data_IF_296166395249
#
_entry.id   IF_296166395249
#
_cell.length_a   1.000
_cell.length_b   1.000
_cell.length_c   1.000
_cell.angle_alpha   90.00
_cell.angle_beta   90.00
_cell.angle_gamma   90.00
#
_symmetry.space_group_name_H-M   'P 1'
#
loop_
_entity.id
_entity.type
_entity.pdbx_description
1 polymer ?
#
# COMPACT_ATOMS: atom_id res chain seq x y z
N UNK A 1 -15.02 -2.66 21.15
CA UNK A 1 -14.86 -1.50 20.41
C UNK A 1 -16.11 -2.08 19.29
N UNK A 2 -16.93 -0.47 18.81
CA UNK A 2 -18.18 -0.72 18.28
C UNK A 2 -17.63 -0.84 17.00
N UNK A 3 -18.57 -1.87 16.03
CA UNK A 3 -18.67 -1.54 14.50
C UNK A 3 -17.78 -0.52 13.32
N UNK A 4 -18.32 0.22 13.73
CA UNK A 4 -17.43 2.02 13.27
C UNK A 4 -16.09 2.12 13.65
N UNK A 5 -15.52 1.73 14.62
CA UNK A 5 -14.19 1.96 15.39
C UNK A 5 -13.52 1.41 14.45
N UNK A 6 -13.82 0.14 14.13
CA UNK A 6 -12.76 -0.78 13.43
C UNK A 6 -13.29 -0.12 11.56
N UNK A 7 -13.38 0.31 11.67
CA UNK A 7 -13.36 0.47 10.42
C UNK A 7 -12.74 1.88 10.27
N UNK A 8 -12.44 2.60 11.19
CA UNK A 8 -11.46 3.97 11.44
C UNK A 8 -9.84 3.67 10.99
N UNK A 9 -9.62 2.42 11.41
CA UNK A 9 -8.33 2.49 11.63
C UNK A 9 -8.16 2.15 10.01
N UNK A 10 -8.97 1.30 9.12
CA UNK A 10 -7.75 1.28 8.00
C UNK A 10 -8.18 2.57 6.97
N UNK A 11 -9.09 3.20 7.51
CA UNK A 11 -8.70 4.67 6.53
C UNK A 11 -8.25 5.68 7.18
N UNK A 12 -7.70 5.37 8.38
CA UNK A 12 -6.76 6.33 9.23
C UNK A 12 -4.94 5.71 8.24
N UNK A 13 -5.25 4.64 8.42
CA UNK A 13 -3.80 4.23 7.88
C UNK A 13 -3.92 4.50 6.43
N UNK A 14 -4.80 4.29 5.48
CA UNK A 14 -4.55 4.57 4.43
C UNK A 14 -4.32 6.35 3.82
N UNK A 15 -5.17 7.35 4.92
CA UNK A 15 -4.99 8.62 4.89
C UNK A 15 -3.40 9.20 4.98
N UNK A 16 -2.90 8.89 6.22
CA UNK A 16 -1.54 8.85 6.67
C UNK A 16 -0.97 8.22 5.93
N UNK A 17 -0.75 7.10 4.83
CA UNK A 17 0.37 6.56 3.86
C UNK A 17 0.00 7.07 2.69
N UNK A 18 -1.57 7.98 2.62
CA UNK A 18 -1.51 9.40 1.20
C UNK A 18 -0.56 10.09 1.60
N UNK A 19 -0.84 10.93 2.52
CA UNK A 19 0.22 11.90 2.99
C UNK A 19 1.81 11.56 2.96
N UNK A 20 1.99 10.32 3.66
CA UNK A 20 3.60 9.82 3.43
C UNK A 20 3.72 9.73 2.05
N UNK A 21 3.33 9.46 1.17
CA UNK A 21 3.65 8.80 0.01
C UNK A 21 3.99 10.23 -1.07
N UNK A 22 2.86 10.98 -0.76
CA UNK A 22 2.45 12.35 -1.38
C UNK A 22 3.88 13.11 -1.23
N UNK A 23 4.09 13.16 0.22
CA UNK A 23 5.32 13.74 0.24
C UNK A 23 6.64 13.41 -0.05
N UNK A 24 7.07 12.17 -0.03
CA UNK A 24 8.29 10.84 -0.84
C UNK A 24 8.47 11.27 -2.07
N UNK A 25 7.25 11.45 -3.34
CA UNK A 25 7.15 11.96 -4.31
C UNK A 25 7.45 13.14 -4.30
N UNK A 26 7.52 14.18 -3.81
CA UNK A 26 7.98 15.65 -3.88
C UNK A 26 9.65 15.62 -3.58
N UNK A 27 9.97 14.95 -2.87
CA UNK A 27 11.27 14.31 -2.27
C UNK A 27 11.67 13.41 -3.60
N UNK A 28 11.02 13.01 -4.60
CA UNK A 28 11.52 12.43 -5.98
C UNK A 28 12.92 13.28 -6.74
N UNK A 29 12.38 14.80 -6.88
CA UNK A 29 13.04 15.34 -7.45
C UNK A 29 14.67 16.39 -6.74
N UNK A 30 15.08 15.63 -5.40
CA UNK A 30 15.84 15.59 -5.04
C UNK A 30 16.83 14.78 -5.60
N UNK A 31 18.50 15.19 -5.74
CA UNK A 31 19.53 14.68 -5.97
C UNK A 31 19.87 13.52 -4.66
N UNK A 32 20.12 12.67 -4.59
CA UNK A 32 20.62 11.79 -3.71
C UNK A 32 21.72 10.90 -3.89
N UNK A 33 23.10 11.16 -3.52
CA UNK A 33 24.22 10.60 -3.54
C UNK A 33 24.12 9.10 -3.53
N UNK A 34 23.75 8.68 -2.39
CA UNK A 34 23.41 6.86 -2.26
C UNK A 34 22.50 6.28 -2.99
N UNK A 35 23.10 5.48 -3.85
CA UNK A 35 21.84 4.45 -4.67
C UNK A 35 20.91 3.66 -4.05
N UNK A 36 20.99 3.72 -2.56
CA UNK A 36 20.07 2.60 -1.88
C UNK A 36 18.90 3.98 -1.37
N UNK A 37 19.48 4.66 -1.63
CA UNK A 37 18.30 6.38 -0.91
C UNK A 37 17.36 6.57 -1.99
N UNK A 38 18.06 6.47 -3.01
CA UNK A 38 17.55 7.07 -4.84
C UNK A 38 16.58 5.83 -4.85
N UNK A 39 17.22 4.53 -4.28
CA UNK A 39 15.88 3.32 -4.86
C UNK A 39 14.87 3.82 -4.05
N UNK A 40 15.24 3.63 -2.90
CA UNK A 40 13.96 3.76 -1.73
C UNK A 40 12.99 5.22 -2.40
N UNK A 41 13.22 6.54 -2.26
CA UNK A 41 12.59 7.41 -2.62
C UNK A 41 11.66 7.38 -4.00
N UNK A 42 12.85 6.49 -4.70
CA UNK A 42 11.64 6.04 -6.41
C UNK A 42 10.73 5.17 -6.05
N UNK A 43 10.91 4.02 -5.18
CA UNK A 43 10.10 3.22 -4.93
C UNK A 43 8.33 3.62 -4.36
N UNK A 44 8.95 4.36 -3.45
CA UNK A 44 8.00 5.07 -2.22
C UNK A 44 6.55 5.08 -2.55
N UNK A 45 6.73 5.53 -3.86
CA UNK A 45 5.31 6.10 -4.61
C UNK A 45 4.46 4.72 -4.69
N UNK A 46 5.13 3.88 -4.90
CA UNK A 46 4.15 2.26 -5.61
C UNK A 46 4.42 1.46 -4.25
N UNK A 47 5.41 1.53 -3.31
CA UNK A 47 4.82 0.86 -2.27
C UNK A 47 3.66 1.51 -1.18
N UNK A 48 3.96 2.82 -1.21
CA UNK A 48 2.49 3.61 -0.85
C UNK A 48 1.51 3.39 -1.21
N UNK A 49 1.19 3.10 -2.94
CA UNK A 49 0.57 3.22 -3.29
C UNK A 49 -0.59 2.07 -2.85
N UNK A 50 0.23 0.85 -2.89
CA UNK A 50 -0.52 -0.51 -2.87
C UNK A 50 -1.28 -0.58 -1.20
N UNK A 51 -0.59 0.39 -0.38
CA UNK A 51 -0.80 0.49 1.06
C UNK A 51 -1.98 1.10 1.13
N UNK A 52 -1.81 2.54 0.84
CA UNK A 52 -2.93 3.19 0.46
C UNK A 52 -3.92 2.56 -0.10
N UNK A 53 -4.53 1.99 -1.60
CA UNK A 53 -5.12 1.56 -2.01
C UNK A 53 -5.79 0.39 -1.67
N UNK A 54 -4.81 -0.54 -0.68
CA UNK A 54 -5.38 -1.46 -0.39
C UNK A 54 -5.99 -1.33 1.02
N UNK A 55 -5.76 -0.48 1.60
CA UNK A 55 -6.54 0.25 3.21
C UNK A 55 -8.03 0.80 2.80
N UNK A 56 -7.63 1.53 1.77
CA UNK A 56 -8.90 2.57 1.36
C UNK A 56 -10.03 1.30 1.09
N UNK A 57 -9.33 0.61 -0.18
CA UNK A 57 -10.55 -0.62 -0.37
C UNK A 57 -11.05 -1.50 0.45
N UNK A 58 -10.22 -1.64 1.20
CA UNK A 58 -10.76 -2.47 2.31
C UNK A 58 -11.63 -1.87 3.37
N UNK A 59 -11.60 -0.88 3.48
CA UNK A 59 -11.84 0.31 4.59
C UNK A 59 -13.93 0.30 3.66
N UNK A 60 -13.65 0.31 2.44
CA UNK A 60 -15.18 0.50 1.54
C UNK A 60 -16.22 -0.94 1.11
N UNK A 61 -15.27 -1.56 1.37
CA UNK A 61 -15.67 -3.18 0.59
C UNK A 61 -16.57 -3.27 2.62
N UNK A 62 -15.80 -2.85 3.56
CA UNK A 62 -16.10 -3.17 4.74
C UNK A 62 -16.01 -4.58 5.26
N UNK A 63 -14.62 -4.84 4.74
CA UNK A 63 -14.43 -6.47 4.84
C UNK A 63 -13.35 -6.60 5.92
N UNK A 64 -13.41 -7.92 6.99
CA UNK A 64 -13.35 -8.36 8.35
C UNK A 64 -12.33 -9.47 8.51
N UNK A 65 -12.85 -10.48 7.46
CA UNK A 65 -12.25 -11.26 7.20
C UNK A 65 -10.65 -11.51 6.77
N UNK A 66 -9.78 -11.70 7.53
CA UNK A 66 -8.40 -12.07 6.91
C UNK A 66 -7.35 -12.08 5.79
N UNK A 67 -8.59 -13.71 5.51
CA UNK A 67 -8.42 -13.84 3.94
C UNK A 67 -8.84 -13.15 3.17
N UNK A 68 -10.14 -12.66 3.48
CA UNK A 68 -10.95 -11.44 2.04
C UNK A 68 -10.12 -10.58 2.03
N UNK A 69 -8.94 -9.86 3.14
CA UNK A 69 -9.03 -8.72 3.00
C UNK A 69 -7.32 -9.00 2.62
N UNK A 70 -6.61 -9.89 2.93
CA UNK A 70 -5.14 -10.39 1.85
C UNK A 70 -5.53 -10.37 0.52
N UNK A 71 -6.51 -11.26 0.19
CA UNK A 71 -7.21 -10.97 -1.24
C UNK A 71 -7.47 -9.50 -1.94
N UNK A 72 -7.97 -8.11 -1.35
CA UNK A 72 -7.93 -6.88 -1.65
C UNK A 72 -6.28 -6.95 -1.89
N UNK A 73 -5.26 -6.58 -0.80
CA UNK A 73 -4.07 -6.49 -0.46
C UNK A 73 -3.06 -7.00 -2.06
N UNK A 74 -3.71 -8.50 -2.33
CA UNK A 74 -3.10 -9.29 -3.53
C UNK A 74 -4.04 -8.61 -4.95
N UNK A 75 -5.16 -8.03 -5.17
CA UNK A 75 -5.50 -7.91 -6.01
C UNK A 75 -5.21 -6.81 -6.55
N UNK A 76 -4.60 -5.32 -5.43
CA UNK A 76 -4.40 -4.46 -5.86
C UNK A 76 -2.74 -4.30 -6.12
N UNK A 77 -1.62 -5.44 -5.53
CA UNK A 77 -0.53 -5.51 -6.01
C UNK A 77 -0.66 -6.20 -7.38
N UNK A 78 -1.07 -7.01 -7.70
CA UNK A 78 -1.67 -7.38 -9.07
C UNK A 78 -1.95 -6.48 -10.09
N UNK A 79 -3.05 -5.44 -9.76
CA UNK A 79 -3.69 -4.39 -10.58
C UNK A 79 -2.62 -3.52 -11.00
N UNK A 80 -1.60 -3.01 -10.13
CA UNK A 80 -0.54 -2.31 -10.41
C UNK A 80 0.41 -2.78 -10.91
N UNK A 81 1.16 -4.09 -10.70
CA UNK A 81 1.84 -4.54 -11.85
C UNK A 81 1.53 -5.04 -13.02
N UNK A 82 -0.10 -5.02 -13.24
CA UNK A 82 -0.48 -4.91 -14.60
C UNK A 82 -0.40 -3.95 -15.15
N UNK A 83 -0.88 -2.54 -14.20
CA UNK A 83 -0.67 -1.35 -14.60
C UNK A 83 0.62 -1.18 -15.45
N UNK A 84 1.82 -0.79 -14.66
CA UNK A 84 2.98 -1.42 -15.06
C UNK A 84 4.11 -1.73 -16.59
N UNK A 85 3.04 -3.11 -16.46
CA UNK A 85 3.35 -3.46 -18.14
C UNK A 85 2.38 -2.73 -19.30
N UNK A 86 1.02 -2.36 -18.60
CA UNK A 86 0.34 -1.07 -19.35
C UNK A 86 1.04 0.05 -19.96
N UNK A 87 1.55 0.19 -18.69
CA UNK A 87 2.72 1.73 -19.26
C UNK A 87 4.01 1.60 -20.56
N UNK A 88 3.96 0.45 -21.21
CA UNK A 88 4.95 0.07 -22.01
C UNK A 88 3.99 0.68 -23.21
N UNK A 89 2.74 0.70 -23.45
CA UNK A 89 1.79 1.00 -24.75
C UNK A 89 1.06 2.67 -24.56
N UNK A 90 1.48 2.88 -22.95
CA UNK A 90 0.69 4.69 -22.74
C UNK A 90 1.74 5.45 -23.06
N UNK A 91 1.36 6.46 -24.06
CA UNK A 91 2.77 7.80 -24.09
C UNK A 91 2.84 8.05 -22.90
N UNK A 92 4.29 8.46 -22.87
CA UNK A 92 4.48 9.57 -21.67
C UNK A 92 4.52 9.13 -20.31
N UNK A 93 4.29 7.63 -20.07
CA UNK A 93 4.82 6.83 -18.85
C UNK A 93 5.95 5.76 -19.25
N UNK A 94 6.74 5.08 -18.25
CA UNK A 94 7.66 4.67 -18.76
C UNK A 94 7.72 2.90 -17.72
N UNK A 95 7.82 2.10 -18.15
CA UNK A 95 7.88 0.95 -17.74
C UNK A 95 9.13 0.98 -16.82
N UNK A 96 8.90 0.71 -15.47
CA UNK A 96 10.53 0.26 -14.41
C UNK A 96 10.57 -1.17 -13.83
N UNK A 97 11.03 -1.57 -14.33
CA UNK A 97 11.18 -2.91 -13.20
C UNK A 97 11.13 -2.20 -11.68
N UNK A 98 11.79 -1.15 -11.34
CA UNK A 98 11.99 -1.10 -9.53
C UNK A 98 10.31 -0.98 -8.89
N UNK A 99 9.84 -0.01 -9.92
CA UNK A 99 8.04 -0.25 -9.35
C UNK A 99 7.49 -0.99 -9.28
N UNK A 100 7.66 -2.25 -10.38
CA UNK A 100 7.16 -3.80 -10.02
C UNK A 100 7.34 -4.17 -8.77
N UNK A 101 8.96 -4.02 -8.31
CA UNK A 101 9.76 -4.77 -7.17
C UNK A 101 9.66 -3.48 -5.48
N UNK A 102 8.97 -2.36 -6.02
CA UNK A 102 8.43 -1.39 -5.20
C UNK A 102 7.09 -2.23 -4.90
N UNK A 103 6.13 -2.35 -5.32
CA UNK A 103 4.81 -3.03 -5.60
C UNK A 103 4.74 -4.02 -4.74
N UNK A 104 5.66 -5.11 -4.96
CA UNK A 104 5.48 -6.21 -4.48
C UNK A 104 6.30 -6.27 -2.79
N UNK A 105 6.93 -4.99 -2.65
CA UNK A 105 7.38 -4.80 -0.99
C UNK A 105 6.01 -4.05 -0.37
N UNK A 106 5.30 -3.12 -1.17
CA UNK A 106 3.92 -2.51 -0.66
C UNK A 106 2.96 -3.97 -0.01
N UNK A 107 2.82 -4.79 -1.10
CA UNK A 107 2.12 -5.94 -0.76
C UNK A 107 2.57 -6.53 0.72
N UNK A 108 3.74 -6.85 0.51
CA UNK A 108 4.70 -7.28 1.83
C UNK A 108 3.96 -7.04 3.08
N UNK A 109 4.06 -5.22 3.05
CA UNK A 109 4.18 -4.50 4.00
C UNK A 109 2.98 -4.59 4.71
N UNK A 110 2.02 -4.12 3.33
CA UNK A 110 0.05 -4.29 3.37
C UNK A 110 -0.37 -5.58 4.69
N UNK A 111 0.49 -6.79 3.83
CA UNK A 111 -0.14 -7.94 4.31
C UNK A 111 0.37 -8.19 5.64
N UNK A 112 1.67 -7.94 6.15
CA UNK A 112 1.83 -7.96 7.66
C UNK A 112 1.17 -6.70 8.36
N UNK A 113 0.75 -5.57 8.12
CA UNK A 113 -0.25 -4.60 8.54
C UNK A 113 -1.25 -4.95 8.94
N UNK A 114 -2.16 -5.99 8.05
CA UNK A 114 -3.43 -6.48 7.80
C UNK A 114 -3.13 -7.82 8.88
N UNK A 115 -2.64 -8.67 8.85
CA UNK A 115 -2.43 -9.59 9.97
C UNK A 115 -2.24 -8.82 11.53
N UNK A 116 -1.53 -7.79 11.79
CA UNK A 116 -1.16 -6.84 13.28
C UNK A 116 -2.92 -6.72 13.79
N UNK A 117 -3.24 -5.90 12.56
CA UNK A 117 -4.62 -5.30 12.77
C UNK A 117 -5.52 -6.32 13.20
N UNK A 118 -5.49 -7.58 12.40
CA UNK A 118 -6.58 -8.66 12.71
C UNK A 118 -6.47 -9.34 14.11
N UNK A 119 -4.47 -9.57 14.78
CA UNK A 119 -4.52 -10.21 15.72
C UNK A 119 -4.65 -8.72 16.75
N UNK A 120 -4.10 -8.13 17.01
CA UNK A 120 -4.89 -6.55 17.80
C UNK A 120 -6.11 -7.06 17.81
N UNK A 121 -7.13 -7.57 17.12
CA UNK A 121 -8.64 -7.20 17.12
C UNK A 121 -9.03 -8.44 17.92
N UNK A 122 -8.33 -9.95 17.30
CA UNK A 122 -8.91 -10.57 18.30
C UNK A 122 -8.74 -10.75 20.05
N UNK A 123 -7.22 -10.12 20.18
CA UNK A 123 -6.70 -9.90 21.44
C UNK A 123 -7.82 -9.28 22.53
N UNK A 124 -8.68 -8.56 21.82
CA UNK A 124 -9.33 -7.03 22.70
C UNK A 124 -10.61 -8.07 22.69
N UNK A 125 -10.99 -8.85 21.43
CA UNK A 125 -12.44 -9.15 21.86
C UNK A 125 -12.24 -10.33 23.10
N UNK A 126 -10.92 -11.17 23.48
CA UNK A 126 -10.98 -11.82 24.36
C UNK A 126 -11.12 -11.07 25.82
N UNK A 127 -10.75 -9.92 26.09
CA UNK A 127 -10.43 -9.30 27.47
C UNK A 127 -11.68 -8.30 27.82
#
# INVERSE_FOLDING_TARGET
MNKGDRKLIDLLISLIFFVITSIGLLLRSLQFDSNLLRFIVNSLGNIGGVIVCSFLFIWWVKESSLKKRELVIFSVGVGLIIYEFLQIVIPWQTFDVKDIIGTLIGVIIASIMNLLIVVLRSIKLSS
#
